data_IF_795191352912
#
_entry.id   IF_795191352912
#
_cell.length_a   1.000
_cell.length_b   1.000
_cell.length_c   1.000
_cell.angle_alpha   90.00
_cell.angle_beta   90.00
_cell.angle_gamma   90.00
#
_symmetry.space_group_name_H-M   'P 1'
#
loop_
_entity.id
_entity.type
_entity.pdbx_description
1 polymer ?
#
# COMPACT_ATOMS: atom_id res chain seq x y z
N UNK A 1 27.89 18.62 -18.49
CA UNK A 1 28.41 19.81 -17.61
C UNK A 1 27.21 20.36 -17.72
N UNK A 2 27.17 20.87 -16.31
CA UNK A 2 26.21 22.13 -15.57
C UNK A 2 24.84 21.75 -14.99
N UNK A 3 24.37 21.23 -13.65
CA UNK A 3 24.74 21.63 -12.50
C UNK A 3 23.63 21.02 -11.41
N UNK A 4 24.06 20.25 -10.68
CA UNK A 4 23.23 19.54 -9.65
C UNK A 4 22.94 20.65 -8.57
N UNK A 5 21.54 20.86 -8.22
CA UNK A 5 21.39 22.22 -6.98
C UNK A 5 20.50 21.04 -6.04
N UNK A 6 21.34 20.72 -5.21
CA UNK A 6 20.47 19.86 -3.95
C UNK A 6 19.91 20.93 -2.76
N UNK A 7 19.11 20.80 -2.67
CA UNK A 7 18.44 21.57 -1.27
C UNK A 7 17.99 20.81 -0.19
N UNK A 8 19.32 21.41 0.59
CA UNK A 8 19.51 20.70 2.39
C UNK A 8 19.43 22.18 3.01
N UNK A 9 18.75 22.10 3.98
CA UNK A 9 18.90 23.23 4.99
C UNK A 9 17.71 24.06 5.22
N UNK A 10 16.47 23.51 6.38
CA UNK A 10 16.02 24.88 6.74
C UNK A 10 16.08 24.51 8.19
N UNK A 11 17.00 25.14 8.74
CA UNK A 11 17.22 25.22 11.11
C UNK A 11 16.67 26.18 10.88
N UNK A 12 16.25 26.42 12.11
CA UNK A 12 16.12 27.22 13.26
C UNK A 12 16.27 28.80 12.46
N UNK A 13 15.28 29.42 13.32
CA UNK A 13 15.00 30.99 13.29
C UNK A 13 13.67 30.91 14.48
N UNK A 14 13.97 30.75 15.50
CA UNK A 14 13.35 31.40 16.94
C UNK A 14 14.25 31.22 18.35
N UNK A 15 15.72 32.04 18.19
CA UNK A 15 16.12 32.11 19.46
C UNK A 15 16.44 33.76 19.06
N UNK A 16 16.68 34.91 19.60
CA UNK A 16 17.23 36.21 20.31
C UNK A 16 16.19 37.04 19.90
N UNK A 17 15.42 37.59 21.17
CA UNK A 17 14.85 38.69 21.37
C UNK A 17 14.44 38.59 22.62
N UNK A 18 15.37 39.21 23.74
CA UNK A 18 14.79 39.70 25.38
C UNK A 18 16.29 39.57 25.91
N UNK A 19 17.34 40.54 26.02
CA UNK A 19 18.41 40.68 27.20
C UNK A 19 18.16 42.21 26.90
N UNK A 20 17.53 42.69 28.29
CA UNK A 20 17.98 44.34 28.31
C UNK A 20 16.57 44.76 29.95
N UNK A 21 16.60 43.73 30.78
CA UNK A 21 16.44 44.99 31.97
C UNK A 21 16.91 44.17 33.39
N UNK A 22 17.66 44.88 33.79
CA UNK A 22 18.36 44.62 35.23
C UNK A 22 17.42 45.11 36.79
N UNK A 23 16.81 43.69 37.09
CA UNK A 23 16.40 43.79 38.45
C UNK A 23 17.22 43.24 39.73
N UNK A 24 17.37 44.10 40.74
CA UNK A 24 17.90 43.66 42.35
C UNK A 24 18.02 42.16 42.50
N UNK A 25 19.18 41.82 42.96
CA UNK A 25 19.07 40.36 43.95
C UNK A 25 18.11 40.56 45.56
N UNK A 26 17.71 39.87 45.35
CA UNK A 26 16.83 40.48 46.67
C UNK A 26 16.54 39.04 47.55
N UNK A 27 17.82 38.45 48.66
CA UNK A 27 17.66 37.08 48.35
C UNK A 27 16.94 36.72 49.69
N UNK A 28 15.65 36.41 49.16
CA UNK A 28 14.46 35.67 50.70
C UNK A 28 14.83 34.60 50.71
N UNK A 29 15.42 33.89 51.87
CA UNK A 29 15.18 32.30 52.20
C UNK A 29 13.69 31.83 52.41
N UNK A 30 13.23 31.15 51.40
CA UNK A 30 11.52 30.18 51.55
C UNK A 30 11.75 29.42 51.84
N UNK A 31 11.30 29.11 53.38
CA UNK A 31 11.35 27.55 53.93
C UNK A 31 10.73 27.05 52.57
N UNK A 32 11.60 25.53 52.56
CA UNK A 32 10.75 24.18 51.20
C UNK A 32 10.16 23.68 52.59
N UNK A 33 8.72 23.71 52.82
CA UNK A 33 8.27 22.82 52.85
C UNK A 33 7.88 21.97 52.20
N UNK A 34 8.42 20.84 52.46
CA UNK A 34 8.52 19.46 51.61
C UNK A 34 7.51 18.79 51.86
N UNK A 35 5.97 19.18 50.94
CA UNK A 35 4.99 18.36 51.23
C UNK A 35 4.90 17.28 50.30
N UNK A 36 5.58 15.84 50.56
CA UNK A 36 5.11 14.66 49.97
C UNK A 36 3.75 14.89 49.79
N UNK A 37 3.83 14.44 48.53
CA UNK A 37 2.32 13.99 47.76
C UNK A 37 1.90 12.76 48.35
N UNK A 38 0.47 12.92 48.35
CA UNK A 38 -0.36 11.52 49.37
C UNK A 38 -0.61 10.65 48.09
N UNK A 39 0.34 9.36 48.92
CA UNK A 39 0.13 8.00 47.80
C UNK A 39 -1.45 7.80 47.51
N UNK A 40 -2.18 8.40 47.97
CA UNK A 40 -3.60 8.49 47.66
C UNK A 40 -3.92 9.03 46.36
N UNK A 41 -3.14 10.26 46.06
CA UNK A 41 -3.50 10.98 45.27
C UNK A 41 -2.64 10.08 43.92
N UNK A 42 -1.55 9.89 43.89
CA UNK A 42 -0.77 9.15 42.70
C UNK A 42 -1.52 7.79 42.44
N UNK A 43 -1.98 6.79 42.97
CA UNK A 43 -2.89 5.51 42.54
C UNK A 43 -4.06 6.13 41.78
N UNK A 44 -5.06 7.38 41.87
CA UNK A 44 -5.97 7.73 40.87
C UNK A 44 -5.53 8.64 39.71
N UNK A 45 -4.12 9.00 39.64
CA UNK A 45 -3.58 10.14 38.27
C UNK A 45 -3.41 8.68 37.56
N UNK A 46 -2.65 7.10 38.04
CA UNK A 46 -2.40 5.89 37.42
C UNK A 46 -3.67 4.88 37.07
N UNK A 47 -4.97 5.45 37.60
CA UNK A 47 -6.11 4.37 37.02
C UNK A 47 -6.71 5.32 35.34
N UNK A 48 -6.66 6.90 35.90
CA UNK A 48 -6.96 8.02 35.28
C UNK A 48 -6.41 7.72 34.09
N UNK A 49 -5.07 7.54 33.75
CA UNK A 49 -3.99 7.65 32.81
C UNK A 49 -4.25 6.14 32.09
N UNK A 50 -4.34 4.88 32.77
CA UNK A 50 -5.02 3.47 32.18
C UNK A 50 -6.34 3.99 31.72
N UNK A 51 -7.27 4.54 32.32
CA UNK A 51 -8.94 4.58 31.58
C UNK A 51 -8.75 5.49 30.39
N UNK A 52 -7.95 6.62 30.03
CA UNK A 52 -7.32 7.92 28.99
C UNK A 52 -6.44 6.53 27.81
N UNK A 53 -5.74 5.83 28.31
CA UNK A 53 -4.62 4.95 27.24
C UNK A 53 -5.80 3.96 26.79
N UNK A 54 -6.72 3.13 27.33
CA UNK A 54 -7.69 2.20 26.83
C UNK A 54 -8.72 2.90 25.89
N UNK A 55 -9.58 4.02 26.23
CA UNK A 55 -10.11 4.55 25.51
C UNK A 55 -9.51 5.52 24.03
N UNK A 56 -8.18 5.57 23.88
CA UNK A 56 -7.67 5.81 22.97
C UNK A 56 -7.36 4.68 21.76
N UNK A 57 -6.86 3.53 22.29
CA UNK A 57 -7.10 2.63 21.79
C UNK A 57 -8.27 1.95 21.33
N UNK A 58 -9.22 2.06 22.07
CA UNK A 58 -10.99 1.69 21.56
C UNK A 58 -11.02 2.98 20.68
N UNK A 59 -10.70 3.81 20.33
CA UNK A 59 -11.02 5.08 18.93
C UNK A 59 -10.14 4.18 17.75
N UNK A 60 -8.87 4.40 18.19
CA UNK A 60 -7.89 3.86 16.97
C UNK A 60 -8.22 2.60 16.65
N UNK A 61 -8.75 1.64 17.31
CA UNK A 61 -8.46 0.20 16.55
C UNK A 61 -10.62 0.00 15.70
N UNK A 62 -11.55 0.97 16.39
CA UNK A 62 -12.43 1.18 15.40
C UNK A 62 -12.49 2.21 14.48
N UNK A 63 -11.50 3.31 14.34
CA UNK A 63 -11.06 3.71 13.43
C UNK A 63 -10.31 2.84 12.28
N UNK A 64 -8.99 1.85 12.48
CA UNK A 64 -8.98 0.98 11.69
C UNK A 64 -10.17 -0.43 11.15
N UNK A 65 -10.31 -0.69 12.13
CA UNK A 65 -11.98 -1.33 11.78
C UNK A 65 -12.20 -0.64 10.54
N UNK A 66 -13.15 0.32 10.67
CA UNK A 66 -13.34 1.14 9.23
C UNK A 66 -12.97 1.01 8.18
N UNK A 67 -11.31 1.55 8.13
CA UNK A 67 -10.42 2.37 7.37
C UNK A 67 -10.13 0.54 6.72
N UNK A 68 -10.18 -0.58 7.24
CA UNK A 68 -9.34 -2.14 6.78
C UNK A 68 -10.65 -2.39 6.24
N UNK A 69 -11.76 -2.79 6.81
CA UNK A 69 -13.30 -3.80 6.63
C UNK A 69 -14.01 -2.93 6.18
N UNK A 70 -14.97 -1.94 6.24
CA UNK A 70 -15.51 -0.98 6.06
C UNK A 70 -15.63 -0.38 4.54
N UNK A 71 -14.58 0.19 3.95
CA UNK A 71 -14.16 0.75 2.88
C UNK A 71 -13.57 -0.42 2.32
N UNK A 72 -13.09 -1.47 2.42
CA UNK A 72 -12.75 -2.32 1.43
C UNK A 72 -14.20 -2.90 0.40
N UNK A 73 -15.07 -3.24 0.37
CA UNK A 73 -16.35 -3.43 -0.80
C UNK A 73 -16.19 -2.18 -1.44
N UNK A 74 -16.56 -0.80 -0.62
CA UNK A 74 -16.89 0.44 -1.77
C UNK A 74 -15.17 0.37 -2.65
N UNK A 75 -13.97 -0.04 -1.88
CA UNK A 75 -12.69 0.06 -2.51
C UNK A 75 -12.70 -1.07 -4.10
N UNK A 76 -13.27 -1.72 -3.56
CA UNK A 76 -13.44 -3.21 -4.14
C UNK A 76 -13.67 -2.45 -5.66
N UNK A 77 -15.03 -2.35 -5.44
CA UNK A 77 -16.07 -1.85 -6.49
C UNK A 77 -15.18 -0.65 -7.63
N UNK A 78 -14.71 0.44 -7.22
CA UNK A 78 -14.10 1.25 -7.39
C UNK A 78 -12.08 0.76 -7.86
N UNK A 79 -11.67 -0.15 -7.79
CA UNK A 79 -11.14 -1.43 -8.35
C UNK A 79 -11.28 -2.20 -9.20
N UNK A 80 -12.94 -2.34 -9.83
CA UNK A 80 -13.91 -2.72 -10.53
C UNK A 80 -13.70 -1.47 -11.51
N UNK A 81 -13.55 -0.68 -11.50
CA UNK A 81 -14.16 1.00 -12.25
C UNK A 81 -15.53 1.13 -12.34
N UNK A 82 -16.11 0.51 -10.94
CA UNK A 82 -17.67 0.77 -10.64
C UNK A 82 -17.37 2.07 -9.49
N UNK A 83 -18.07 3.40 -10.27
CA UNK A 83 -18.04 4.64 -9.03
C UNK A 83 -19.30 4.87 -8.21
N UNK A 84 -20.46 3.35 -8.21
CA UNK A 84 -21.26 3.66 -7.69
C UNK A 84 -21.44 3.46 -6.14
N UNK A 85 -19.89 3.01 -6.10
CA UNK A 85 -19.82 2.85 -4.11
C UNK A 85 -18.91 3.81 -3.70
N UNK A 86 -18.45 5.13 -3.97
CA UNK A 86 -18.19 6.45 -3.58
C UNK A 86 -18.88 6.84 -2.58
N UNK A 87 -20.20 7.25 -2.76
CA UNK A 87 -21.03 7.67 -1.36
C UNK A 87 -20.70 6.85 0.14
N UNK A 88 -20.62 5.35 0.12
CA UNK A 88 -20.09 4.69 0.84
C UNK A 88 -18.76 4.48 1.06
N UNK A 89 -17.80 4.64 0.50
CA UNK A 89 -16.74 5.15 0.60
C UNK A 89 -16.53 6.90 1.48
N UNK A 90 -16.85 7.46 1.45
CA UNK A 90 -17.14 8.90 1.76
C UNK A 90 -17.62 8.84 3.35
N UNK A 91 -18.60 7.82 3.40
CA UNK A 91 -19.54 7.92 5.02
C UNK A 91 -18.55 7.16 5.56
N UNK A 92 -17.92 5.91 4.99
CA UNK A 92 -17.09 4.89 5.92
C UNK A 92 -15.77 5.89 6.33
N UNK A 93 -15.26 6.90 5.45
CA UNK A 93 -14.10 7.56 6.01
C UNK A 93 -14.15 8.93 7.04
N UNK A 94 -15.06 9.08 6.79
CA UNK A 94 -15.92 10.59 7.65
C UNK A 94 -15.65 9.56 9.10
N UNK A 95 -16.78 8.69 9.51
CA UNK A 95 -16.66 7.65 10.62
C UNK A 95 -15.60 7.48 11.32
N UNK A 96 -14.39 6.91 10.34
CA UNK A 96 -13.25 7.15 10.93
C UNK A 96 -12.45 8.36 11.26
N UNK A 97 -12.57 9.51 10.20
CA UNK A 97 -12.34 10.38 10.61
C UNK A 97 -12.26 11.08 12.25
N UNK A 98 -14.13 10.59 12.53
CA UNK A 98 -14.76 11.33 13.44
C UNK A 98 -14.03 10.50 14.68
N UNK A 99 -13.52 8.98 14.49
CA UNK A 99 -12.94 8.77 15.54
C UNK A 99 -11.77 8.89 15.65
N UNK A 100 -10.64 9.37 14.95
CA UNK A 100 -9.62 9.90 15.01
C UNK A 100 -9.45 11.06 15.90
N UNK A 101 -10.10 11.87 15.22
CA UNK A 101 -10.60 13.07 16.13
C UNK A 101 -10.58 13.40 17.48
N UNK A 102 -11.37 11.81 18.09
CA UNK A 102 -11.74 11.69 19.52
C UNK A 102 -10.57 11.25 20.20
N UNK A 103 -9.88 9.94 19.35
CA UNK A 103 -8.18 9.37 19.48
C UNK A 103 -7.57 10.95 19.45
N UNK A 104 -7.11 12.00 18.91
CA UNK A 104 -6.22 12.55 19.05
C UNK A 104 -6.55 14.09 19.85
N UNK A 105 -7.77 14.23 20.87
CA UNK A 105 -8.08 14.70 21.69
C UNK A 105 -8.23 14.44 23.17
N UNK A 106 -8.06 13.27 23.19
CA UNK A 106 -7.43 12.20 24.12
C UNK A 106 -6.09 12.39 24.11
N UNK A 107 -5.11 11.77 23.28
CA UNK A 107 -3.73 11.76 23.03
C UNK A 107 -2.99 13.17 23.82
N UNK A 108 -3.80 14.19 23.31
CA UNK A 108 -3.09 15.41 23.65
C UNK A 108 -3.33 15.75 25.32
N UNK A 109 -4.74 15.05 25.87
CA UNK A 109 -4.40 14.93 27.26
C UNK A 109 -3.61 13.96 28.40
N UNK A 110 -2.84 13.28 27.58
CA UNK A 110 -1.81 12.32 27.80
C UNK A 110 -0.21 13.22 28.37
N UNK A 111 0.16 12.97 29.27
CA UNK A 111 1.38 13.47 29.59
C UNK A 111 2.49 12.88 28.42
N UNK A 112 3.73 13.22 28.67
CA UNK A 112 4.64 13.11 27.65
C UNK A 112 5.23 11.47 27.84
N UNK A 113 5.30 10.63 27.32
CA UNK A 113 6.09 9.11 27.63
C UNK A 113 5.73 8.43 25.55
N UNK A 114 6.59 7.67 26.15
CA UNK A 114 6.96 6.84 25.43
C UNK A 114 5.45 6.02 24.31
N UNK A 115 4.49 5.21 25.42
CA UNK A 115 3.30 5.09 25.01
C UNK A 115 2.68 5.87 24.20
N UNK A 116 2.60 7.26 24.33
CA UNK A 116 2.13 8.46 23.35
C UNK A 116 2.04 8.88 22.29
N UNK A 117 3.69 8.57 21.83
CA UNK A 117 4.46 8.71 20.35
C UNK A 117 4.24 7.66 19.64
N UNK A 118 4.37 6.13 20.35
CA UNK A 118 3.66 4.83 19.85
C UNK A 118 2.33 5.75 19.26
N UNK A 119 0.95 5.73 19.91
CA UNK A 119 -0.15 6.24 19.72
C UNK A 119 -0.48 7.44 18.99
N UNK A 120 0.65 8.43 18.52
CA UNK A 120 0.16 9.16 17.56
C UNK A 120 1.03 8.63 16.27
N UNK A 121 1.81 8.25 16.25
CA UNK A 121 2.52 7.02 15.11
C UNK A 121 1.49 6.52 14.41
N UNK A 122 0.49 5.75 15.08
CA UNK A 122 -0.77 4.62 14.82
C UNK A 122 -1.59 5.78 14.45
N UNK A 123 -1.25 6.71 15.34
CA UNK A 123 -3.23 7.82 14.59
C UNK A 123 -2.42 8.32 13.22
N UNK A 124 -1.54 8.83 12.95
CA UNK A 124 -0.93 9.76 12.18
C UNK A 124 -1.11 8.93 10.67
N UNK A 125 -0.91 7.63 10.93
CA UNK A 125 -1.13 6.13 10.21
C UNK A 125 -1.94 5.80 8.85
N UNK A 126 -3.67 6.15 10.38
CA UNK A 126 -4.85 5.91 10.11
C UNK A 126 -5.32 6.96 9.58
N UNK A 127 -5.07 8.34 9.70
CA UNK A 127 -5.32 9.69 9.03
C UNK A 127 -4.72 9.99 8.24
N UNK A 128 -3.78 9.37 7.26
CA UNK A 128 -3.14 9.43 6.26
C UNK A 128 -3.92 8.87 5.30
N UNK A 129 -4.55 7.18 5.51
CA UNK A 129 -5.49 6.67 4.50
C UNK A 129 -6.96 6.91 5.22
N UNK A 130 -7.54 7.62 5.95
CA UNK A 130 -8.83 8.42 5.94
C UNK A 130 -8.65 9.51 4.82
N UNK A 131 -8.07 10.19 4.89
CA UNK A 131 -8.00 11.36 4.06
C UNK A 131 -8.11 11.38 2.93
N UNK A 132 -6.74 9.82 2.29
CA UNK A 132 -6.99 9.25 0.62
C UNK A 132 -8.42 8.87 0.49
N UNK A 133 -8.82 8.14 1.36
CA UNK A 133 -10.06 7.45 1.11
C UNK A 133 -11.19 8.51 0.97
N UNK A 134 -11.41 9.20 1.78
CA UNK A 134 -11.95 10.53 1.64
C UNK A 134 -12.26 11.13 0.42
N UNK A 135 -11.14 11.66 0.05
CA UNK A 135 -10.78 12.19 -1.89
C UNK A 135 -11.07 11.57 -2.51
N UNK A 136 -10.90 10.15 -2.45
CA UNK A 136 -11.38 9.21 -3.68
C UNK A 136 -12.67 9.01 -3.95
N UNK A 137 -13.35 8.58 -2.46
CA UNK A 137 -14.90 9.04 -2.67
C UNK A 137 -15.35 10.29 -2.96
N UNK A 138 -14.82 11.68 -2.72
CA UNK A 138 -15.43 12.57 -3.21
C UNK A 138 -14.89 12.89 -4.50
N UNK A 139 -14.31 11.76 -5.51
CA UNK A 139 -13.64 12.84 -6.76
C UNK A 139 -14.42 12.48 -7.75
N UNK A 140 -14.41 14.17 -8.46
CA UNK A 140 -15.31 14.23 -9.34
C UNK A 140 -14.25 14.55 -10.72
N UNK A 141 -14.98 14.59 -11.64
CA UNK A 141 -13.71 15.54 -13.21
C UNK A 141 -13.23 16.82 -13.01
N UNK A 142 -13.97 17.58 -11.68
CA UNK A 142 -13.08 18.83 -12.00
C UNK A 142 -11.84 18.81 -11.01
N UNK A 143 -11.06 19.85 -11.73
CA UNK A 143 -9.54 19.65 -11.57
C UNK A 143 -9.28 19.51 -9.95
N UNK A 144 -10.27 20.76 -9.00
CA UNK A 144 -10.07 21.16 -7.63
C UNK A 144 -10.29 19.73 -6.63
N UNK A 145 -11.03 18.52 -7.26
CA UNK A 145 -11.34 16.93 -6.59
C UNK A 145 -10.25 16.41 -6.77
N UNK A 146 -9.40 16.33 -8.22
CA UNK A 146 -8.10 15.74 -8.55
C UNK A 146 -7.13 16.26 -7.78
N UNK A 147 -6.87 17.52 -8.00
CA UNK A 147 -6.40 18.55 -6.71
C UNK A 147 -6.29 17.92 -5.57
N UNK A 148 -7.25 17.58 -4.62
CA UNK A 148 -7.43 16.99 -3.65
C UNK A 148 -6.56 15.81 -3.03
N UNK A 149 -7.05 14.78 -4.29
CA UNK A 149 -6.73 13.59 -4.16
C UNK A 149 -5.33 13.54 -4.53
N UNK A 150 -4.88 14.39 -5.24
CA UNK A 150 -2.64 13.87 -5.43
C UNK A 150 -2.41 14.89 -4.10
N UNK A 151 -2.91 16.19 -3.78
CA UNK A 151 -2.27 16.33 -2.42
C UNK A 151 -2.58 15.22 -1.16
N UNK A 152 -3.82 14.14 -1.10
CA UNK A 152 -3.75 13.49 0.38
C UNK A 152 -2.40 12.08 -0.19
N UNK A 153 -2.51 11.52 -1.47
CA UNK A 153 -1.32 11.28 -2.18
C UNK A 153 0.44 11.50 -0.89
N UNK A 154 0.52 12.65 -1.08
CA UNK A 154 1.95 13.03 -0.40
C UNK A 154 1.95 12.32 0.73
N UNK A 155 0.98 12.16 1.51
CA UNK A 155 0.97 11.66 3.05
C UNK A 155 1.37 10.33 3.16
N UNK A 156 0.89 9.20 2.47
CA UNK A 156 0.92 8.23 1.53
C UNK A 156 2.68 8.06 1.94
N UNK A 157 3.14 8.77 0.92
CA UNK A 157 4.39 8.43 0.44
C UNK A 157 5.77 8.46 1.96
N UNK A 158 4.99 8.71 3.00
CA UNK A 158 5.81 8.64 4.80
C UNK A 158 6.04 7.58 4.81
N UNK A 159 4.57 6.41 4.49
CA UNK A 159 4.63 4.84 4.74
C UNK A 159 5.50 3.78 3.97
N UNK A 160 6.23 4.41 3.11
CA UNK A 160 6.63 3.80 1.80
C UNK A 160 8.11 2.62 2.73
N UNK A 161 8.46 3.46 3.88
CA UNK A 161 9.86 2.68 4.36
C UNK A 161 9.49 1.92 6.02
N UNK A 162 7.71 1.96 5.89
CA UNK A 162 7.22 1.33 7.42
C UNK A 162 7.98 -0.12 7.25
N UNK A 163 8.43 0.02 8.92
CA UNK A 163 8.67 -1.71 9.09
C UNK A 163 8.08 -2.98 8.83
N UNK A 164 6.69 -2.24 8.61
CA UNK A 164 5.50 -3.60 8.09
C UNK A 164 5.63 -3.17 6.69
N UNK A 165 5.67 -4.43 5.87
CA UNK A 165 6.14 -4.49 4.39
C UNK A 165 4.26 -4.10 3.71
N UNK A 166 3.35 -4.66 4.91
CA UNK A 166 2.22 -5.44 4.64
C UNK A 166 1.24 -3.77 4.34
N UNK A 167 1.73 -2.91 5.21
CA UNK A 167 1.32 -1.18 5.08
C UNK A 167 2.09 -0.78 3.86
N UNK A 168 3.39 -0.96 3.82
CA UNK A 168 3.81 -0.13 2.77
C UNK A 168 3.62 -0.81 1.49
N UNK A 169 2.80 -1.92 1.39
CA UNK A 169 2.40 -2.07 -0.18
C UNK A 169 1.08 -1.57 -0.12
N UNK A 170 -0.15 -1.64 0.98
CA UNK A 170 -1.08 -1.20 1.44
C UNK A 170 -1.40 0.53 1.01
N UNK A 171 -0.12 1.14 1.31
CA UNK A 171 0.01 2.67 0.82
C UNK A 171 0.45 2.61 -0.60
N UNK A 172 1.54 2.08 -1.31
CA UNK A 172 1.46 2.33 -2.45
C UNK A 172 0.45 1.78 -3.34
N UNK A 173 -0.57 0.61 -3.16
CA UNK A 173 -1.73 0.28 -3.90
C UNK A 173 -2.57 1.53 -3.77
N UNK A 174 -2.84 2.34 -2.84
CA UNK A 174 -3.79 3.23 -2.80
C UNK A 174 -2.75 4.50 -3.29
N UNK A 175 -1.95 4.95 -3.31
CA UNK A 175 -1.19 6.40 -3.55
C UNK A 175 -1.53 5.96 -4.84
N UNK A 176 -1.13 4.55 -5.75
CA UNK A 176 -0.92 4.48 -6.86
C UNK A 176 -2.21 4.45 -7.81
N UNK A 177 -3.29 3.65 -7.34
CA UNK A 177 -4.82 4.20 -7.38
C UNK A 177 -5.26 5.07 -7.63
N UNK A 178 -5.14 6.16 -6.76
CA UNK A 178 -5.36 7.57 -6.57
C UNK A 178 -5.05 8.48 -7.44
N UNK A 179 -3.11 8.48 -7.77
CA UNK A 179 -3.02 9.33 -8.99
C UNK A 179 -3.75 8.69 -10.30
N UNK A 180 -3.74 7.23 -10.17
CA UNK A 180 -4.26 6.99 -11.82
C UNK A 180 -6.03 7.74 -12.04
N UNK A 181 -7.09 7.56 -10.96
CA UNK A 181 -7.98 8.53 -10.99
C UNK A 181 -8.15 9.54 -10.99
N UNK A 182 -7.46 9.99 -10.25
CA UNK A 182 -6.40 11.66 -10.75
C UNK A 182 -6.09 12.24 -12.42
N UNK A 183 -5.88 11.07 -13.08
CA UNK A 183 -5.34 11.53 -14.32
C UNK A 183 -3.76 11.55 -13.87
N UNK A 184 -3.22 11.12 -13.29
CA UNK A 184 -1.97 10.83 -13.49
C UNK A 184 -0.92 9.73 -13.08
N UNK A 185 -1.18 8.74 -14.43
CA UNK A 185 -0.97 7.82 -14.57
C UNK A 185 0.61 7.29 -14.77
N UNK A 186 1.28 8.00 -15.10
CA UNK A 186 2.59 8.40 -14.86
C UNK A 186 3.38 8.72 -13.21
N UNK A 187 2.62 9.18 -12.53
CA UNK A 187 3.04 9.04 -11.04
C UNK A 187 2.60 7.69 -10.66
N UNK A 188 1.42 7.04 -11.01
CA UNK A 188 1.03 5.75 -10.75
C UNK A 188 2.06 5.31 -10.99
N UNK A 189 2.48 5.08 -12.18
CA UNK A 189 3.64 3.64 -12.63
C UNK A 189 4.61 3.80 -11.87
N UNK A 190 5.27 4.91 -11.21
CA UNK A 190 6.24 5.13 -10.40
C UNK A 190 6.38 4.67 -9.11
N UNK A 191 5.07 5.06 -8.37
CA UNK A 191 4.56 3.94 -7.08
C UNK A 191 4.45 2.71 -7.58
N UNK A 192 4.13 2.67 -8.48
CA UNK A 192 3.48 0.78 -8.95
C UNK A 192 4.70 0.29 -9.26
N UNK A 193 5.67 0.24 -8.77
CA UNK A 193 6.46 -0.93 -9.56
C UNK A 193 6.67 -1.69 -9.93
N UNK A 194 7.02 -2.30 -11.31
CA UNK A 194 6.91 -3.51 -11.76
C UNK A 194 7.86 -4.67 -10.91
N UNK A 195 7.21 -5.59 -9.77
CA UNK A 195 7.74 -6.16 -9.18
C UNK A 195 7.35 -7.56 -9.63
N UNK A 196 7.97 -8.53 -9.73
CA UNK A 196 7.43 -10.22 -10.54
C UNK A 196 7.41 -11.24 -9.56
N UNK A 197 8.35 -10.78 -7.79
CA UNK A 197 8.66 -11.34 -6.87
C UNK A 197 7.26 -11.72 -6.22
N UNK A 198 7.15 -12.52 -5.18
CA UNK A 198 5.57 -12.63 -4.97
C UNK A 198 5.78 -11.21 -4.09
N UNK A 199 4.85 -10.85 -3.72
CA UNK A 199 4.43 -9.40 -2.68
C UNK A 199 4.26 -10.41 -0.84
N UNK A 200 4.37 -9.58 -0.11
CA UNK A 200 4.06 -9.72 1.20
C UNK A 200 2.86 -9.56 1.75
N UNK A 201 2.40 -8.97 0.81
CA UNK A 201 0.41 -9.22 0.67
C UNK A 201 -0.10 -9.87 -0.39
N UNK A 202 -0.54 -10.95 -0.69
CA UNK A 202 -1.16 -11.70 -1.62
C UNK A 202 -2.00 -10.83 -2.49
N UNK A 203 -2.41 -10.46 -1.71
CA UNK A 203 -4.12 -9.69 -1.99
C UNK A 203 -4.11 -8.09 -2.64
N UNK A 204 -2.99 -7.62 -1.83
CA UNK A 204 -2.77 -6.11 -2.09
C UNK A 204 -1.99 -6.27 -3.26
N UNK A 205 -0.61 -6.84 -2.75
CA UNK A 205 0.28 -6.64 -3.85
C UNK A 205 -0.26 -7.40 -5.24
N UNK A 206 -1.03 -8.16 -5.28
CA UNK A 206 -1.86 -8.72 -6.53
C UNK A 206 -2.77 -7.85 -7.42
N UNK A 207 -3.63 -6.40 -6.69
CA UNK A 207 -4.33 -5.45 -6.64
C UNK A 207 -3.18 -4.38 -7.32
N UNK A 208 -2.37 -3.92 -6.55
CA UNK A 208 -1.01 -3.25 -6.68
C UNK A 208 -0.73 -3.35 -8.72
N UNK A 209 -0.71 -4.35 -8.95
CA UNK A 209 -0.40 -4.52 -9.69
C UNK A 209 -1.05 -5.07 -11.27
N UNK A 210 -2.07 -4.97 -11.21
CA UNK A 210 -3.67 -4.59 -12.11
C UNK A 210 -3.47 -2.90 -11.96
N UNK A 211 -3.34 -2.19 -11.04
CA UNK A 211 -4.04 -1.18 -11.34
C UNK A 211 -2.46 -0.20 -12.27
N UNK A 212 -1.05 -0.80 -11.86
CA UNK A 212 -0.03 -0.64 -12.82
C UNK A 212 -0.67 -1.04 -14.41
N UNK A 213 -1.31 -2.66 -14.57
CA UNK A 213 -1.51 -2.60 -15.68
C UNK A 213 -2.68 -1.66 -16.44
N UNK A 214 -3.57 -1.29 -15.77
CA UNK A 214 -4.51 -0.31 -16.06
C UNK A 214 -3.57 0.83 -16.17
N UNK A 215 -2.92 1.65 -15.84
CA UNK A 215 -2.15 2.84 -15.89
C UNK A 215 -1.43 3.25 -16.80
N UNK A 216 -0.25 1.70 -17.30
CA UNK A 216 -0.05 1.50 -18.51
C UNK A 216 -1.29 1.64 -19.72
N UNK A 217 -2.54 1.11 -19.63
CA UNK A 217 -3.39 1.39 -20.54
C UNK A 217 -4.03 2.78 -21.13
N UNK A 218 -3.93 3.68 -19.46
CA UNK A 218 -4.40 5.22 -19.50
C UNK A 218 -3.67 5.89 -20.37
N UNK A 219 -2.26 5.26 -20.37
CA UNK A 219 -1.05 6.34 -21.25
C UNK A 219 -0.99 5.27 -22.40
N UNK A 220 -2.00 4.38 -23.07
CA UNK A 220 -2.11 4.02 -24.42
C UNK A 220 -1.06 2.93 -24.55
N UNK A 221 -0.43 2.95 -23.31
CA UNK A 221 0.70 1.45 -23.61
C UNK A 221 -0.09 0.01 -23.31
N UNK A 222 -1.23 -0.03 -24.19
CA UNK A 222 -1.80 -1.34 -24.25
C UNK A 222 -1.47 -2.57 -24.00
N UNK A 223 -0.21 -2.42 -25.01
CA UNK A 223 0.36 -3.77 -25.59
C UNK A 223 0.83 -4.69 -23.94
N UNK A 224 1.95 -2.98 -23.15
CA UNK A 224 2.36 -3.60 -22.25
C UNK A 224 1.58 -3.90 -21.17
N UNK A 225 0.56 -3.35 -20.71
CA UNK A 225 -0.63 -3.65 -19.66
C UNK A 225 -1.04 -4.96 -20.04
N UNK A 226 -1.38 -5.50 -21.02
CA UNK A 226 -1.66 -6.46 -21.66
C UNK A 226 -0.22 -7.95 -21.50
N UNK A 227 0.67 -7.61 -21.33
CA UNK A 227 1.46 -8.58 -21.22
C UNK A 227 1.65 -8.72 -19.99
N UNK A 228 1.97 -7.62 -19.06
CA UNK A 228 1.55 -7.77 -17.78
C UNK A 228 0.58 -8.83 -17.08
N UNK A 229 -0.78 -8.27 -17.58
CA UNK A 229 -1.75 -9.24 -17.19
C UNK A 229 -1.70 -10.67 -17.38
N UNK A 230 -0.93 -11.00 -19.13
CA UNK A 230 -0.65 -12.48 -18.97
C UNK A 230 0.41 -12.75 -17.99
N UNK A 231 1.60 -12.22 -17.93
CA UNK A 231 2.43 -12.14 -16.55
C UNK A 231 1.72 -12.97 -15.21
N UNK A 232 1.07 -11.82 -14.90
CA UNK A 232 0.05 -12.31 -13.27
C UNK A 232 -0.62 -13.36 -13.72
N UNK A 233 -1.05 -13.58 -14.59
CA UNK A 233 -1.64 -15.11 -15.00
C UNK A 233 -1.50 -16.31 -14.78
N UNK A 234 -0.05 -15.95 -15.17
CA UNK A 234 0.70 -17.16 -14.70
C UNK A 234 1.47 -17.25 -13.17
N UNK A 235 1.95 -16.08 -12.49
CA UNK A 235 1.84 -16.31 -10.76
C UNK A 235 1.17 -16.61 -10.36
N UNK A 236 -0.24 -16.23 -10.20
CA UNK A 236 -1.29 -16.08 -9.45
C UNK A 236 -1.20 -17.71 -8.90
N UNK A 237 -1.21 -19.11 -9.52
CA UNK A 237 -0.92 -19.95 -8.70
C UNK A 237 0.07 -20.31 -7.54
N UNK A 238 1.12 -19.52 -7.40
CA UNK A 238 2.04 -19.46 -7.00
C UNK A 238 2.21 -18.37 -5.58
N UNK A 239 1.33 -17.35 -5.73
CA UNK A 239 1.22 -16.69 -4.76
C UNK A 239 -0.09 -17.15 -3.98
N UNK A 240 -1.21 -17.31 -4.03
CA UNK A 240 -2.14 -18.29 -3.99
C UNK A 240 -1.94 -19.69 -3.63
N UNK A 241 -1.48 -20.39 -3.63
CA UNK A 241 -1.01 -21.84 -3.64
C UNK A 241 -1.63 -22.39 -2.70
N UNK A 242 -2.05 -22.15 -1.36
CA UNK A 242 -2.44 -21.78 0.11
C UNK A 242 -4.58 -22.32 -0.17
N UNK A 243 -4.85 -21.38 -1.13
CA UNK A 243 -6.13 -20.94 -1.67
C UNK A 243 -6.31 -20.96 -2.64
N UNK A 244 -6.78 -22.30 -3.62
CA UNK A 244 -7.05 -22.72 -4.45
C UNK A 244 -8.33 -21.65 -5.15
N UNK A 245 -9.24 -21.37 -4.17
CA UNK A 245 -10.32 -20.84 -4.69
C UNK A 245 -10.02 -18.95 -5.13
N UNK A 246 -9.21 -18.44 -4.34
CA UNK A 246 -8.49 -17.23 -4.07
C UNK A 246 -7.70 -17.26 -5.71
N UNK A 247 -7.12 -18.34 -5.82
CA UNK A 247 -6.06 -18.79 -6.94
C UNK A 247 -6.95 -18.19 -8.81
N UNK A 248 -8.53 -18.98 -8.68
CA UNK A 248 -8.90 -18.93 -9.44
C UNK A 248 -9.59 -18.15 -9.80
N UNK A 249 -9.79 -17.22 -8.59
CA UNK A 249 -10.90 -15.63 -8.68
C UNK A 249 -9.87 -14.71 -8.95
N UNK A 250 -8.55 -14.75 -8.49
CA UNK A 250 -7.42 -13.81 -9.33
C UNK A 250 -7.26 -14.12 -10.61
N UNK A 251 -6.68 -14.98 -11.12
CA UNK A 251 -6.98 -15.47 -12.47
C UNK A 251 -8.34 -15.16 -13.46
N UNK A 252 -9.26 -15.36 -12.84
CA UNK A 252 -10.62 -14.45 -13.51
C UNK A 252 -10.56 -12.87 -13.24
N UNK A 253 -9.95 -12.12 -12.49
CA UNK A 253 -9.81 -10.59 -12.34
C UNK A 253 -8.93 -10.20 -12.90
N UNK A 254 -7.72 -10.65 -13.08
CA UNK A 254 -6.75 -10.86 -14.68
C UNK A 254 -6.91 -10.90 -16.00
N UNK A 255 -7.57 -11.66 -16.15
CA UNK A 255 -9.28 -11.90 -16.92
C UNK A 255 -9.86 -10.75 -17.26
N UNK A 256 -10.29 -10.12 -17.01
CA UNK A 256 -11.38 -9.26 -16.73
C UNK A 256 -10.63 -7.75 -16.69
N UNK A 257 -9.60 -7.54 -16.27
CA UNK A 257 -8.76 -6.02 -16.46
C UNK A 257 -8.10 -6.89 -17.88
N UNK A 258 -7.59 -7.25 -18.41
CA UNK A 258 -7.27 -7.28 -19.75
C UNK A 258 -8.01 -7.53 -20.88
N UNK A 259 -9.23 -7.99 -20.59
CA UNK A 259 -10.58 -7.85 -21.54
C UNK A 259 -11.27 -5.96 -21.53
N UNK A 260 -10.96 -5.25 -20.37
CA UNK A 260 -11.07 -4.04 -20.47
C UNK A 260 -9.95 -3.12 -21.09
N UNK A 261 -8.82 -3.66 -20.93
CA UNK A 261 -7.65 -2.78 -21.83
C UNK A 261 -7.44 -3.09 -23.57
N UNK A 262 -7.96 -4.49 -24.04
CA UNK A 262 -8.24 -4.92 -24.79
C UNK A 262 -9.61 -4.06 -25.37
N UNK A 263 -10.69 -3.88 -25.28
CA UNK A 263 -11.75 -2.83 -25.96
C UNK A 263 -11.63 -1.61 -26.01
N UNK A 264 -10.10 -1.18 -24.73
CA UNK A 264 -9.80 0.46 -24.75
C UNK A 264 -9.01 -0.02 -25.94
N UNK A 265 -8.06 -0.45 -26.19
CA UNK A 265 -7.44 -0.75 -27.34
C UNK A 265 -7.93 -0.85 -28.92
N UNK A 266 -8.90 -1.76 -28.94
CA UNK A 266 -9.53 -1.80 -30.06
C UNK A 266 -10.14 -0.43 -30.28
N UNK A 267 -10.86 0.63 -29.47
CA UNK A 267 -11.40 1.72 -29.52
C UNK A 267 -10.55 2.91 -29.97
N UNK A 268 -9.08 2.51 -30.06
CA UNK A 268 -8.02 3.59 -30.50
C UNK A 268 -7.75 2.90 -31.39
N UNK A 269 -7.56 1.43 -31.91
CA UNK A 269 -6.74 0.67 -33.27
C UNK A 269 -8.24 1.49 -33.93
N UNK A 270 -8.99 1.05 -34.18
CA UNK A 270 -10.38 1.73 -34.93
C UNK A 270 -10.65 3.33 -35.06
N UNK A 271 -9.72 4.04 -34.24
CA UNK A 271 -9.76 5.68 -34.22
C UNK A 271 -8.43 6.16 -35.57
N UNK A 272 -7.42 5.30 -35.73
CA UNK A 272 -6.45 5.31 -36.46
C UNK A 272 -6.41 4.05 -37.65
N UNK A 273 -7.59 3.80 -38.06
CA UNK A 273 -8.19 3.19 -39.01
C UNK A 273 -7.73 1.68 -39.34
N UNK A 274 -6.93 1.17 -38.11
CA UNK A 274 -6.88 -0.10 -37.99
C UNK A 274 -7.91 -1.20 -38.05
N UNK A 275 -8.72 -1.23 -38.29
CA UNK A 275 -9.94 -1.80 -38.03
C UNK A 275 -9.82 -3.58 -38.34
N UNK A 276 -9.24 -3.93 -38.39
CA UNK A 276 -9.20 -5.94 -38.71
C UNK A 276 -8.69 -6.13 -37.23
N UNK A 277 -7.41 -5.38 -36.66
CA UNK A 277 -6.68 -5.31 -35.51
C UNK A 277 -7.89 -4.76 -34.26
N UNK A 278 -8.28 -3.67 -34.74
CA UNK A 278 -9.50 -3.29 -34.14
C UNK A 278 -10.80 -4.64 -33.46
N UNK A 279 -10.76 -5.43 -34.65
CA UNK A 279 -11.87 -6.54 -34.59
C UNK A 279 -11.57 -7.31 -33.53
N UNK A 280 -10.34 -7.83 -33.97
CA UNK A 280 -9.07 -9.13 -33.51
C UNK A 280 -9.36 -8.51 -32.10
N UNK A 281 -9.28 -7.32 -31.16
CA UNK A 281 -8.94 -6.98 -30.17
C UNK A 281 -9.98 -7.39 -29.73
N UNK A 282 -11.37 -6.77 -30.19
CA UNK A 282 -12.80 -6.50 -29.31
C UNK A 282 -12.82 -8.48 -29.22
N UNK A 283 -12.72 -9.06 -30.62
CA UNK A 283 -13.20 -10.56 -30.16
C UNK A 283 -12.50 -11.12 -28.93
N UNK A 284 -11.50 -11.19 -29.58
CA UNK A 284 -10.54 -11.75 -27.81
C UNK A 284 -11.35 -11.01 -26.62
N UNK A 285 -11.58 -9.98 -26.79
CA UNK A 285 -11.86 -9.15 -24.93
C UNK A 285 -13.22 -9.96 -24.78
N UNK A 286 -14.16 -9.90 -25.56
CA UNK A 286 -15.40 -10.78 -25.82
C UNK A 286 -15.05 -12.11 -24.94
N UNK A 287 -14.59 -12.92 -25.98
CA UNK A 287 -13.79 -14.49 -25.35
C UNK A 287 -13.69 -14.25 -23.92
N UNK A 288 -13.03 -13.16 -23.41
CA UNK A 288 -12.35 -13.29 -22.16
C UNK A 288 -13.67 -12.97 -21.08
N UNK A 289 -14.41 -12.42 -22.06
CA UNK A 289 -15.45 -11.54 -21.07
C UNK A 289 -16.67 -13.10 -20.99
N UNK A 290 -16.73 -13.45 -21.54
CA UNK A 290 -17.85 -14.69 -22.39
C UNK A 290 -17.52 -16.22 -20.48
N UNK A 291 -15.72 -15.89 -20.83
CA UNK A 291 -15.54 -16.67 -19.34
C UNK A 291 -16.38 -16.59 -18.10
N UNK A 292 -16.19 -15.12 -18.01
CA UNK A 292 -17.05 -14.93 -16.82
C UNK A 292 -18.06 -14.72 -16.40
N UNK A 293 -18.99 -14.82 -17.51
CA UNK A 293 -20.31 -15.00 -17.69
C UNK A 293 -21.34 -16.34 -16.77
N UNK A 294 -20.36 -17.51 -16.97
CA UNK A 294 -20.82 -18.86 -16.61
C UNK A 294 -20.07 -19.04 -14.93
N UNK A 295 -19.64 -17.84 -14.25
CA UNK A 295 -19.02 -18.04 -12.98
C UNK A 295 -19.80 -17.01 -11.93
N UNK A 296 -20.82 -17.76 -10.71
CA UNK A 296 -21.78 -16.95 -10.53
C UNK A 296 -20.79 -15.49 -9.72
N UNK A 297 -21.61 -14.80 -9.73
CA UNK A 297 -21.02 -13.27 -9.18
C UNK A 297 -20.27 -13.07 -7.81
N UNK A 298 -20.49 -14.11 -7.24
CA UNK A 298 -19.75 -13.87 -5.56
C UNK A 298 -18.68 -13.96 -5.72
N UNK A 299 -18.25 -15.50 -6.71
CA UNK A 299 -17.07 -16.02 -6.84
C UNK A 299 -16.14 -15.57 -8.14
N UNK A 300 -16.73 -14.90 -8.94
CA UNK A 300 -15.97 -14.54 -10.00
C UNK A 300 -14.44 -13.55 -10.11
N UNK A 301 -14.36 -12.55 -8.81
CA UNK A 301 -13.53 -11.82 -8.78
C UNK A 301 -13.07 -12.18 -7.44
N UNK A 302 -11.36 -11.94 -7.30
CA UNK A 302 -10.44 -11.74 -6.15
C UNK A 302 -11.19 -10.66 -5.08
N UNK A 303 -11.94 -11.02 -4.25
CA UNK A 303 -12.36 -9.63 -3.31
C UNK A 303 -11.28 -8.82 -2.72
N UNK A 304 -11.65 -7.63 -2.48
CA UNK A 304 -10.54 -7.28 -1.54
C UNK A 304 -11.68 -7.11 -0.25
N UNK A 305 -10.46 -8.06 1.27
CA UNK A 305 -11.44 -8.15 2.48
C UNK A 305 -10.91 -7.13 3.32
N UNK A 306 -9.54 -6.65 3.20
CA UNK A 306 -8.78 -5.92 4.09
C UNK A 306 -8.03 -4.42 2.99
N UNK A 307 -8.65 -3.22 3.52
CA UNK A 307 -8.02 -2.40 2.48
C UNK A 307 -6.39 -1.78 2.85
N UNK A 308 -6.28 -1.84 4.25
CA UNK A 308 -5.22 -2.15 4.83
C UNK A 308 -4.48 -3.06 5.58
N UNK A 309 -3.91 -3.68 4.95
CA UNK A 309 -2.77 -5.38 5.36
C UNK A 309 -1.73 -4.77 6.51
N UNK A 310 -1.87 -5.00 7.70
CA UNK A 310 -0.75 -4.94 8.47
C UNK A 310 -0.25 -6.51 9.33
N UNK A 311 1.08 -6.56 9.41
CA UNK A 311 1.40 -8.15 9.76
C UNK A 311 0.93 -8.48 11.19
N UNK A 312 0.48 -7.47 12.05
CA UNK A 312 0.44 -7.41 13.64
C UNK A 312 -0.64 -8.37 13.51
N UNK A 313 -1.77 -8.70 13.25
CA UNK A 313 -2.80 -9.62 12.79
C UNK A 313 -2.27 -11.05 12.15
N UNK A 314 -0.84 -11.65 11.86
CA UNK A 314 -1.28 -13.00 11.79
C UNK A 314 -0.01 -13.46 12.21
N UNK A 315 0.80 -13.24 13.38
CA UNK A 315 1.97 -14.00 13.76
C UNK A 315 1.15 -14.52 14.79
N UNK A 316 -0.08 -14.35 15.56
CA UNK A 316 -0.43 -15.13 16.40
C UNK A 316 -1.32 -16.31 16.39
N UNK A 317 -1.56 -16.85 15.18
CA UNK A 317 -1.81 -17.96 14.67
C UNK A 317 -1.31 -18.78 13.89
N UNK A 318 -0.19 -18.83 13.70
CA UNK A 318 0.70 -19.59 12.96
C UNK A 318 1.50 -19.88 13.93
N UNK A 319 1.48 -20.64 14.90
CA UNK A 319 2.17 -21.48 16.15
C UNK A 319 2.44 -22.33 15.12
N UNK A 320 3.42 -22.42 14.14
CA UNK A 320 4.14 -23.38 13.45
C UNK A 320 3.49 -24.42 15.14
N UNK A 321 3.66 -25.57 13.92
CA UNK A 321 3.43 -27.11 14.53
C UNK A 321 4.51 -27.47 15.02
N UNK A 322 5.61 -27.10 16.07
CA UNK A 322 6.48 -27.53 16.38
C UNK A 322 7.01 -28.59 15.74
N UNK A 323 7.16 -29.61 14.70
CA UNK A 323 7.90 -30.44 13.93
C UNK A 323 8.30 -30.96 15.18
N UNK A 324 7.92 -31.95 16.25
CA UNK A 324 8.49 -33.08 17.17
C UNK A 324 10.15 -33.29 16.16
N UNK A 325 10.91 -32.65 16.85
CA UNK A 325 12.51 -33.95 16.84
C UNK A 325 12.46 -34.81 16.58
N UNK A 326 11.80 -35.19 15.44
CA UNK A 326 11.94 -37.04 15.33
C UNK A 326 13.95 -36.92 15.58
N UNK A 327 14.28 -37.62 16.68
CA UNK A 327 15.98 -37.93 16.81
C UNK A 327 16.41 -38.72 15.79
N UNK A 328 17.28 -38.08 15.39
CA UNK A 328 17.88 -38.45 13.39
C UNK A 328 18.92 -39.66 13.85
N UNK A 329 18.20 -41.10 13.46
CA UNK A 329 19.36 -42.15 13.25
C UNK A 329 20.18 -41.71 12.97
N UNK A 330 21.65 -42.44 14.09
CA UNK A 330 23.08 -42.19 13.30
C UNK A 330 23.25 -43.93 12.76
N UNK A 331 23.83 -43.67 11.38
CA UNK A 331 24.23 -44.62 10.76
C UNK A 331 24.17 -44.34 8.97
N UNK A 332 25.26 -43.75 8.62
CA UNK A 332 25.79 -44.16 6.73
C UNK A 332 26.53 -43.36 6.25
N UNK A 333 27.72 -43.07 6.81
CA UNK A 333 28.47 -41.92 6.02
C UNK A 333 28.98 -43.19 4.79
N UNK A 334 28.67 -43.29 3.39
CA UNK A 334 29.13 -43.74 2.43
C UNK A 334 29.30 -43.01 1.50
N UNK A 335 31.09 -42.84 1.83
CA UNK A 335 32.08 -42.28 1.21
C UNK A 335 31.71 -42.47 -0.35
N UNK A 336 31.20 -41.69 -0.81
CA UNK A 336 30.97 -41.59 -2.70
C UNK A 336 32.47 -40.86 -3.26
N UNK A 337 33.45 -41.10 -3.53
CA UNK A 337 34.30 -40.86 -4.75
C UNK A 337 34.16 -39.68 -5.68
N UNK A 338 35.57 -39.33 -5.54
CA UNK A 338 36.17 -38.09 -6.07
C UNK A 338 36.50 -38.40 -7.63
N UNK A 339 35.70 -38.44 -8.63
CA UNK A 339 36.56 -38.47 -9.92
C UNK A 339 35.11 -38.12 -11.01
N UNK A 340 35.20 -36.87 -11.36
CA UNK A 340 35.31 -36.03 -12.76
C UNK A 340 35.30 -34.63 -13.03
N UNK A 341 36.24 -34.04 -12.99
CA UNK A 341 36.44 -32.50 -13.24
C UNK A 341 36.55 -32.35 -14.51
N UNK A 342 35.20 -32.37 -15.26
CA UNK A 342 35.56 -31.90 -16.57
C UNK A 342 35.52 -30.47 -17.04
N UNK A 343 36.78 -30.35 -17.60
CA UNK A 343 37.29 -29.20 -18.39
C UNK A 343 36.38 -28.69 -19.21
N UNK A 344 35.45 -27.75 -18.89
CA UNK A 344 34.93 -26.72 -19.76
C UNK A 344 35.79 -25.41 -20.82
N UNK A 345 36.53 -26.19 -21.67
CA UNK A 345 36.69 -25.40 -22.81
C UNK A 345 35.89 -24.15 -23.67
N UNK A 346 36.83 -22.98 -23.11
CA UNK A 346 35.83 -21.88 -23.57
C UNK A 346 36.15 -20.88 -25.20
N UNK A 347 35.61 -21.00 -25.87
CA UNK A 347 34.77 -20.96 -27.01
C UNK A 347 35.23 -19.51 -27.30
N UNK A 348 36.69 -18.85 -27.69
CA UNK A 348 36.79 -17.68 -28.71
C UNK A 348 36.33 -16.63 -29.19
N UNK A 349 36.56 -15.42 -28.38
CA UNK A 349 36.62 -13.85 -29.31
C UNK A 349 36.00 -14.04 -30.44
N UNK A 350 34.45 -14.03 -31.21
CA UNK A 350 34.45 -13.30 -32.03
C UNK A 350 34.10 -11.74 -32.19
N UNK A 351 35.30 -10.84 -32.90
CA UNK A 351 35.83 -9.57 -33.25
C UNK A 351 34.82 -9.37 -33.85
N UNK A 352 33.84 -7.54 -33.74
CA UNK A 352 32.80 -7.22 -34.44
C UNK A 352 33.49 -6.99 -35.35
N UNK A 353 32.11 -6.87 -36.74
CA UNK A 353 32.54 -6.37 -38.38
C UNK A 353 31.73 -4.99 -38.09
N UNK A 354 32.56 -4.20 -38.71
CA UNK A 354 32.31 -3.01 -39.36
C UNK A 354 32.14 -2.88 -40.48
N UNK A 355 30.39 -2.16 -40.82
CA UNK A 355 29.71 -2.40 -42.08
C UNK A 355 28.64 -1.06 -41.96
N UNK A 356 30.12 -0.67 -42.36
CA UNK A 356 29.25 1.27 -42.83
C UNK A 356 29.44 1.44 -44.28
N UNK A 357 28.36 1.20 -44.66
CA UNK A 357 27.97 1.30 -45.83
C UNK A 357 27.13 2.33 -46.05
N UNK A 358 28.04 3.65 -46.76
CA UNK A 358 27.35 4.72 -47.35
C UNK A 358 26.89 4.75 -48.29
N UNK A 359 25.57 5.50 -48.59
CA UNK A 359 25.11 5.93 -50.05
C UNK A 359 24.21 6.99 -49.16
#
# INVERSE_FOLDING_TARGET
>A
MVSRLSITRVCAVFAAAYCSLGVPCLAMAQSTASTQPSAASTEHAVDDAAAAQRRIHEHLSEAERILTIDTAPALFRDLCDDSSSRPALVAAAHKAQEQLQLAATSIKSLGATESRDALEVRHDQLETFAHVFASLGGLTEDSTSRGRVVAACGDLAALFDAEDKALAESAKLWQGAAYRRAGRSDRALQVLRPIVNRPASPVIGFWARLERARALGDMGRFAAGIALCQRLESLVPDWFKQDPEQSAAAKRTVRQVRAALLNQWAKQLEAVGRTSAAHAAASKARELAEELVRVPESKRLLKLEAAIETTQAGEADHSIESVEDEPASPDEIEAGDPADSEQFDDPDDEAPQDDDTGV
#
